data_IF_306437573066
#
_entry.id   IF_306437573066
#
_cell.length_a   1.000
_cell.length_b   1.000
_cell.length_c   1.000
_cell.angle_alpha   90.00
_cell.angle_beta   90.00
_cell.angle_gamma   90.00
#
_symmetry.space_group_name_H-M   'P 1'
#
loop_
_entity.id
_entity.type
_entity.pdbx_description
1 polymer ?
#
# COMPACT_ATOMS: atom_id res chain seq x y z
N UNK A 1 12.02 13.55 -23.02
CA UNK A 1 11.68 12.10 -23.90
C UNK A 1 11.94 11.35 -23.11
N UNK A 2 10.22 10.51 -23.45
CA UNK A 2 10.41 8.90 -23.03
C UNK A 2 10.95 8.17 -23.57
N UNK A 3 11.46 7.11 -22.99
CA UNK A 3 11.92 5.80 -23.39
C UNK A 3 11.31 4.97 -23.99
N UNK A 4 11.73 3.98 -24.57
CA UNK A 4 10.37 2.84 -25.09
C UNK A 4 9.59 2.25 -24.14
N UNK A 5 10.00 2.36 -23.01
CA UNK A 5 9.35 1.26 -22.06
C UNK A 5 8.94 2.25 -21.27
N UNK A 6 8.53 3.68 -20.94
CA UNK A 6 7.75 4.75 -20.47
C UNK A 6 6.74 4.67 -21.41
N UNK A 7 6.61 4.77 -22.82
CA UNK A 7 5.95 4.95 -23.83
C UNK A 7 4.89 3.39 -23.75
N UNK A 8 5.56 2.67 -23.60
CA UNK A 8 4.70 1.26 -23.45
C UNK A 8 4.13 1.49 -22.17
N UNK A 9 4.55 1.70 -21.12
CA UNK A 9 4.06 2.24 -20.13
C UNK A 9 2.66 3.21 -19.69
N UNK A 10 2.95 4.02 -20.32
CA UNK A 10 1.33 4.87 -20.68
C UNK A 10 0.54 4.34 -21.10
N UNK A 11 0.73 3.59 -22.52
CA UNK A 11 0.34 2.70 -23.65
C UNK A 11 -0.72 2.01 -22.74
N UNK A 12 -0.01 1.23 -21.87
CA UNK A 12 -0.66 -0.16 -21.41
C UNK A 12 -0.81 -0.04 -20.03
N UNK A 13 -0.60 1.14 -19.83
CA UNK A 13 -1.00 0.97 -18.12
C UNK A 13 -2.42 1.28 -17.86
N UNK A 14 -2.84 1.13 -18.97
CA UNK A 14 -4.78 1.05 -18.25
C UNK A 14 -5.14 2.63 -18.88
N UNK A 15 -4.40 3.67 -19.58
CA UNK A 15 -4.49 4.81 -20.48
C UNK A 15 -5.37 4.00 -21.28
N UNK A 16 -5.15 3.38 -22.22
CA UNK A 16 -5.52 3.24 -23.68
C UNK A 16 -6.58 2.16 -23.13
N UNK A 17 -6.87 1.68 -22.57
CA UNK A 17 -8.06 0.60 -22.07
C UNK A 17 -9.68 1.98 -21.33
N UNK A 18 -8.86 2.61 -20.46
CA UNK A 18 -9.73 2.79 -19.95
C UNK A 18 -9.73 4.71 -20.08
N UNK A 19 -9.05 5.05 -20.95
CA UNK A 19 -8.53 6.73 -21.38
C UNK A 19 -8.36 7.09 -19.98
N UNK A 20 -7.83 8.53 -19.48
CA UNK A 20 -7.53 9.45 -18.72
C UNK A 20 -8.34 9.08 -17.40
N UNK A 21 -7.64 9.10 -16.24
CA UNK A 21 -8.82 9.25 -15.01
C UNK A 21 -9.19 10.69 -14.91
N UNK A 22 -10.21 10.27 -14.43
CA UNK A 22 -11.48 12.19 -14.63
C UNK A 22 -10.39 12.68 -13.29
N UNK A 23 -11.11 13.64 -12.92
CA UNK A 23 -10.45 14.55 -11.55
C UNK A 23 -10.73 13.66 -10.33
N UNK A 24 -12.44 13.37 -10.37
CA UNK A 24 -12.90 13.27 -9.30
C UNK A 24 -11.91 11.62 -9.15
N UNK A 25 -11.80 11.05 -9.75
CA UNK A 25 -10.86 9.41 -9.89
C UNK A 25 -9.91 9.59 -9.22
N UNK A 26 -8.70 10.47 -9.94
CA UNK A 26 -7.92 10.83 -9.39
C UNK A 26 -7.87 11.45 -7.63
N UNK A 27 -8.74 12.28 -7.57
CA UNK A 27 -8.69 12.47 -6.10
C UNK A 27 -9.14 11.40 -5.55
N UNK A 28 -10.16 9.94 -5.87
CA UNK A 28 -10.37 8.96 -4.84
C UNK A 28 -8.96 8.13 -5.03
N UNK A 29 -8.30 8.05 -5.90
CA UNK A 29 -7.22 7.14 -5.97
C UNK A 29 -6.24 7.93 -4.63
N UNK A 30 -6.22 9.21 -4.62
CA UNK A 30 -5.13 9.85 -3.69
C UNK A 30 -5.85 9.84 -2.76
N UNK A 31 -6.90 9.64 -2.26
CA UNK A 31 -7.65 9.59 -0.54
C UNK A 31 -7.37 8.15 -0.84
N UNK A 32 -7.62 7.16 -1.77
CA UNK A 32 -7.16 5.95 -0.90
C UNK A 32 -5.48 5.85 -0.65
N UNK A 33 -5.00 6.12 -1.24
CA UNK A 33 -3.39 6.08 -0.93
C UNK A 33 -2.68 6.63 0.75
N UNK A 34 -3.59 7.97 0.69
CA UNK A 34 -3.79 8.29 1.90
C UNK A 34 -3.52 7.88 3.42
N UNK A 35 -5.53 7.36 2.57
CA UNK A 35 -5.99 6.31 4.19
C UNK A 35 -5.01 4.76 4.75
N UNK A 36 -4.34 4.29 3.32
CA UNK A 36 -3.86 3.36 3.31
C UNK A 36 -2.51 3.08 4.47
N UNK A 37 -2.14 4.03 3.37
CA UNK A 37 -0.58 5.23 3.82
C UNK A 37 -0.50 5.33 5.70
N UNK A 38 -2.15 5.82 6.09
CA UNK A 38 -2.26 6.26 7.56
C UNK A 38 -2.38 4.77 8.43
N UNK A 39 -3.19 3.92 7.95
CA UNK A 39 -3.68 2.77 8.44
C UNK A 39 -2.46 2.08 8.83
N UNK A 40 -0.97 1.78 7.14
CA UNK A 40 -0.24 0.90 7.73
C UNK A 40 0.98 1.65 8.68
N UNK A 41 1.04 2.84 8.33
CA UNK A 41 1.67 3.77 9.28
C UNK A 41 1.56 3.29 11.27
N UNK A 42 0.12 3.69 11.21
CA UNK A 42 -0.63 3.04 12.27
C UNK A 42 -0.01 2.06 12.68
N UNK A 43 -0.43 0.73 12.31
CA UNK A 43 -0.54 -0.62 12.99
C UNK A 43 1.19 -0.96 12.48
N UNK A 44 2.09 -0.35 11.89
CA UNK A 44 3.79 -0.44 12.02
C UNK A 44 4.06 0.10 13.33
N UNK A 45 3.71 1.73 13.92
CA UNK A 45 4.10 2.00 14.95
C UNK A 45 3.75 1.30 16.50
N UNK A 46 2.21 0.65 16.24
CA UNK A 46 1.89 0.18 17.18
C UNK A 46 2.78 -1.19 17.66
N UNK A 47 3.24 -2.08 16.37
CA UNK A 47 3.65 -3.29 16.31
C UNK A 47 5.14 -3.16 16.69
N UNK A 48 5.51 -2.10 16.69
CA UNK A 48 6.82 -1.51 16.65
C UNK A 48 7.20 -1.34 17.97
N UNK A 49 5.93 -0.60 18.40
CA UNK A 49 6.59 -0.73 20.13
C UNK A 49 5.91 -2.14 20.98
N UNK A 50 5.49 -2.95 20.56
CA UNK A 50 5.41 -4.44 20.92
C UNK A 50 6.58 -5.04 20.89
N UNK A 51 7.20 -4.81 19.57
CA UNK A 51 8.76 -5.56 19.37
C UNK A 51 9.88 -4.95 20.42
N UNK A 52 9.84 -3.55 20.77
CA UNK A 52 10.40 -2.95 21.65
C UNK A 52 10.23 -3.55 23.29
N UNK A 53 9.12 -3.87 23.36
CA UNK A 53 8.26 -4.69 25.43
C UNK A 53 9.05 -6.22 24.61
N UNK A 54 9.00 -6.71 23.68
CA UNK A 54 9.58 -8.22 23.50
C UNK A 54 10.70 -8.15 24.22
N UNK A 55 11.55 -7.30 23.00
CA UNK A 55 13.20 -7.36 23.43
C UNK A 55 13.56 -6.72 24.67
N UNK A 56 12.89 -5.64 25.22
CA UNK A 56 13.28 -5.63 26.76
C UNK A 56 12.82 -6.95 27.80
N UNK A 57 12.24 -7.53 27.20
CA UNK A 57 11.71 -8.64 28.22
C UNK A 57 12.53 -9.99 27.85
N UNK A 58 13.91 -10.04 27.15
CA UNK A 58 14.56 -11.00 26.31
C UNK A 58 13.33 -11.62 25.37
N UNK A 59 12.86 -11.66 24.89
CA UNK A 59 11.91 -12.35 24.39
C UNK A 59 12.40 -12.57 22.78
N UNK A 60 13.16 -12.68 22.35
CA UNK A 60 13.74 -12.58 20.89
C UNK A 60 12.62 -13.08 20.12
N UNK A 61 12.33 -14.08 19.92
CA UNK A 61 11.15 -15.20 19.32
C UNK A 61 10.00 -14.48 19.12
N UNK A 62 9.27 -13.56 20.41
CA UNK A 62 7.97 -12.77 20.37
C UNK A 62 8.49 -11.65 19.27
N UNK A 63 9.61 -11.03 19.20
CA UNK A 63 9.76 -10.07 18.54
C UNK A 63 9.88 -10.30 17.38
N UNK A 64 10.30 -11.47 16.62
CA UNK A 64 10.52 -12.47 15.52
C UNK A 64 9.29 -12.41 14.82
N UNK A 65 8.34 -13.13 16.20
CA UNK A 65 6.84 -13.07 15.44
C UNK A 65 6.40 -11.38 15.13
N UNK A 66 6.05 -10.69 15.56
CA UNK A 66 5.54 -9.31 15.74
C UNK A 66 6.43 -8.94 14.18
N UNK A 67 7.69 -9.09 14.13
CA UNK A 67 7.83 -8.79 13.16
C UNK A 67 7.51 -9.18 11.32
N UNK A 68 7.10 -10.51 11.82
CA UNK A 68 6.14 -10.90 10.73
C UNK A 68 5.24 -10.51 10.17
N UNK A 69 4.02 -10.60 11.82
CA UNK A 69 2.93 -9.78 11.84
C UNK A 69 2.96 -8.74 10.57
N UNK A 70 4.13 -7.41 10.93
CA UNK A 70 4.11 -6.28 10.46
C UNK A 70 4.16 -6.59 8.84
N UNK A 71 4.79 -7.44 8.10
CA UNK A 71 4.85 -7.84 6.79
C UNK A 71 3.38 -8.21 6.08
N UNK A 72 2.93 -9.26 7.32
CA UNK A 72 2.17 -9.42 7.04
C UNK A 72 0.44 -8.43 6.64
N UNK A 73 0.36 -7.91 7.76
CA UNK A 73 0.04 -6.68 7.71
C UNK A 73 -0.55 -5.82 6.56
N UNK A 74 0.75 -5.51 6.38
CA UNK A 74 1.49 -4.62 4.93
C UNK A 74 0.76 -5.17 4.03
N UNK A 75 1.41 -5.90 3.76
CA UNK A 75 1.03 -6.83 2.52
C UNK A 75 -0.64 -6.52 2.41
N UNK A 76 -1.28 -6.98 3.33
CA UNK A 76 -2.64 -6.95 3.16
C UNK A 76 -3.20 -5.83 2.91
N UNK A 77 -2.86 -4.78 3.81
CA UNK A 77 -3.15 -3.42 2.92
C UNK A 77 -2.65 -2.92 2.24
N UNK A 78 -1.48 -3.26 1.55
CA UNK A 78 -1.34 -2.32 0.24
C UNK A 78 -2.06 -3.11 -0.53
N UNK A 79 -2.50 -4.60 -0.50
CA UNK A 79 -3.16 -5.35 -1.37
C UNK A 79 -4.97 -4.76 -1.83
N UNK A 80 -5.20 -4.52 -0.60
CA UNK A 80 -6.84 -3.88 -0.18
C UNK A 80 -6.71 -2.65 -0.92
N UNK A 81 -5.96 -1.59 -0.53
CA UNK A 81 -5.47 -0.50 -1.58
C UNK A 81 -5.68 -0.26 -3.09
N UNK A 82 -4.61 -1.20 -3.68
CA UNK A 82 -4.60 -1.65 -4.83
C UNK A 82 -5.72 -2.20 -5.23
N UNK A 83 -6.51 -3.23 -4.56
CA UNK A 83 -8.17 -3.31 -5.25
C UNK A 83 -8.93 -2.28 -5.21
N UNK A 84 -8.73 -1.52 -3.92
CA UNK A 84 -9.82 -0.23 -4.17
C UNK A 84 -9.59 0.70 -4.98
N UNK A 85 -8.43 0.89 -5.30
CA UNK A 85 -7.56 1.56 -6.83
C UNK A 85 -8.32 0.78 -8.27
N UNK A 86 -8.30 0.58 -8.21
CA UNK A 86 -8.57 -0.63 -9.63
C UNK A 86 -9.98 -0.61 -9.46
N UNK A 87 -10.86 -0.20 -8.76
CA UNK A 87 -12.57 -0.57 -8.49
C UNK A 87 -12.67 0.85 -9.23
N UNK A 88 -11.86 1.85 -8.88
CA UNK A 88 -12.01 3.15 -8.84
C UNK A 88 -12.10 3.40 -10.16
N UNK A 89 -10.86 2.53 -11.16
CA UNK A 89 -10.31 2.91 -12.46
C UNK A 89 -11.40 2.30 -13.42
N UNK A 90 -12.10 1.19 -12.92
CA UNK A 90 -13.13 0.57 -13.98
C UNK A 90 -14.55 1.50 -14.03
N UNK A 91 -14.84 2.37 -12.71
CA UNK A 91 -15.99 2.90 -12.90
C UNK A 91 -15.67 4.32 -13.85
#
# INVERSE_FOLDING_TARGET
>A
MKNAYELAVERLGGDDDFGPLSKDQKAEIAEISSKYKAKIAERTIFLEKNIADSLASGDEEGADKIRQQIRYETSTLEEEAEQAKVTVRKC
#
